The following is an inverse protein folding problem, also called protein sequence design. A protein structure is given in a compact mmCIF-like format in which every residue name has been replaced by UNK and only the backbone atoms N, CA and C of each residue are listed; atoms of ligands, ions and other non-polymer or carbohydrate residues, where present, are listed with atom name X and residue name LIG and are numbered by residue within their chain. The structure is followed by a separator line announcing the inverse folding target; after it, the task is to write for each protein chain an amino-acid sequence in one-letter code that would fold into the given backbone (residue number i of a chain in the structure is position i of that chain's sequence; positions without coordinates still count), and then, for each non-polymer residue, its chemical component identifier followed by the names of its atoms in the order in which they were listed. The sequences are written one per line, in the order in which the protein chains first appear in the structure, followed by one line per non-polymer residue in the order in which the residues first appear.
data_IF_091404693779
#
_entry.id   IF_091404693779
#
_cell.length_a   1.000
_cell.length_b   1.000
_cell.length_c   1.000
_cell.angle_alpha   90.00
_cell.angle_beta   90.00
_cell.angle_gamma   90.00
#
_symmetry.space_group_name_H-M   'P 1'
#
loop_
_entity.id
_entity.type
_entity.pdbx_description
1 polymer ?
#
# COMPACT_ATOMS: atom_id res chain seq x y z
N UNK A 1 0.99 -22.42 -41.38
CA UNK A 1 1.03 -21.38 -40.55
C UNK A 1 1.09 -21.88 -38.76
N UNK A 2 -0.11 -22.41 -38.60
CA UNK A 2 -0.06 -22.78 -37.88
C UNK A 2 0.85 -24.02 -37.19
N UNK A 3 1.36 -25.01 -37.63
CA UNK A 3 2.38 -26.13 -37.87
C UNK A 3 3.99 -24.90 -37.96
N UNK A 4 4.15 -23.83 -38.69
CA UNK A 4 4.99 -23.40 -38.74
C UNK A 4 5.06 -22.35 -37.18
N UNK A 5 4.16 -22.23 -36.30
CA UNK A 5 3.98 -21.55 -35.36
C UNK A 5 4.46 -22.41 -34.28
N UNK A 6 4.57 -23.77 -34.44
CA UNK A 6 4.63 -24.87 -33.63
C UNK A 6 3.54 -25.31 -32.64
N UNK A 7 2.15 -25.21 -33.23
CA UNK A 7 1.24 -25.62 -32.53
C UNK A 7 0.75 -27.20 -32.67
N UNK A 8 0.46 -27.92 -31.88
CA UNK A 8 -0.14 -29.17 -31.52
C UNK A 8 -1.11 -29.59 -32.40
N UNK A 9 -0.73 -30.62 -32.95
CA UNK A 9 -1.52 -31.53 -34.18
C UNK A 9 -3.28 -30.98 -33.66
N UNK A 10 -3.65 -31.76 -32.10
CA UNK A 10 -4.98 -31.36 -31.83
C UNK A 10 -5.58 -30.07 -31.49
N UNK A 11 -4.89 -28.86 -31.44
CA UNK A 11 -4.75 -27.61 -31.86
C UNK A 11 -5.22 -27.37 -32.99
N UNK A 12 -4.70 -27.86 -34.42
CA UNK A 12 -4.96 -27.43 -35.22
C UNK A 12 -5.75 -28.20 -36.37
N UNK A 13 -6.52 -28.96 -35.63
CA UNK A 13 -7.82 -30.08 -35.60
C UNK A 13 -9.32 -28.89 -34.82
N UNK A 14 -9.06 -28.75 -33.90
CA UNK A 14 -9.85 -27.93 -32.94
C UNK A 14 -10.13 -26.07 -33.43
N UNK A 15 -9.06 -25.74 -34.01
CA UNK A 15 -8.83 -24.48 -35.09
C UNK A 15 -9.42 -24.73 -36.21
N UNK A 16 -9.41 -25.65 -37.17
CA UNK A 16 -10.01 -26.16 -38.18
C UNK A 16 -11.66 -26.27 -38.33
N UNK A 17 -12.36 -26.36 -36.78
CA UNK A 17 -13.46 -26.37 -36.78
C UNK A 17 -14.28 -25.01 -36.43
N UNK A 18 -13.29 -23.96 -36.31
CA UNK A 18 -13.93 -22.34 -35.95
C UNK A 18 -14.28 -21.99 -37.42
N UNK A 19 -14.70 -20.76 -37.32
CA UNK A 19 -15.42 -20.11 -38.48
C UNK A 19 -14.58 -19.26 -38.68
N UNK A 20 -13.58 -18.64 -38.12
CA UNK A 20 -12.41 -17.94 -38.69
C UNK A 20 -10.98 -18.80 -37.74
N UNK A 21 -10.19 -19.26 -38.50
CA UNK A 21 -8.98 -20.75 -38.28
C UNK A 21 -7.69 -19.89 -37.95
N UNK A 22 -7.95 -18.62 -39.07
CA UNK A 22 -6.65 -17.26 -38.75
C UNK A 22 -6.93 -16.94 -37.35
N UNK A 23 -7.89 -15.64 -36.87
CA UNK A 23 -8.14 -15.29 -35.97
C UNK A 23 -8.35 -15.84 -34.43
N UNK A 24 -8.49 -16.93 -34.82
CA UNK A 24 -8.25 -18.36 -33.72
C UNK A 24 -6.85 -18.58 -33.34
N UNK A 25 -5.98 -18.48 -34.46
CA UNK A 25 -4.66 -19.13 -34.38
C UNK A 25 -3.91 -17.77 -33.69
N UNK A 26 -4.23 -16.38 -34.07
CA UNK A 26 -3.66 -15.19 -33.57
C UNK A 26 -4.16 -14.96 -32.31
N UNK A 27 -5.22 -15.41 -31.84
CA UNK A 27 -5.56 -14.91 -30.56
C UNK A 27 -4.54 -16.13 -29.27
N UNK A 28 -4.36 -16.96 -29.96
CA UNK A 28 -3.51 -17.85 -28.80
C UNK A 28 -2.41 -17.68 -29.50
N UNK A 29 -1.78 -17.37 -29.88
CA UNK A 29 -0.44 -16.50 -30.04
C UNK A 29 0.14 -15.16 -29.06
N UNK A 30 0.54 -15.42 -28.29
CA UNK A 30 0.54 -13.97 -27.20
C UNK A 30 2.36 -13.59 -27.49
N UNK A 31 2.76 -14.37 -28.24
CA UNK A 31 4.06 -13.71 -28.83
C UNK A 31 4.59 -13.29 -30.09
N UNK A 32 3.91 -13.10 -30.60
CA UNK A 32 3.47 -13.57 -32.29
C UNK A 32 3.85 -12.00 -32.23
N UNK A 33 4.81 -11.52 -32.80
CA UNK A 33 5.21 -10.19 -33.80
C UNK A 33 4.61 -10.08 -35.19
N UNK A 34 4.71 -9.07 -35.35
CA UNK A 34 4.24 -8.89 -37.05
C UNK A 34 5.38 -9.44 -38.06
N UNK A 35 6.55 -8.87 -37.46
CA UNK A 35 7.87 -9.47 -38.45
C UNK A 35 7.70 -10.65 -39.09
N UNK A 36 7.52 -11.34 -37.21
CA UNK A 36 7.36 -13.50 -37.35
C UNK A 36 6.39 -13.66 -37.79
N UNK A 37 5.34 -12.78 -38.45
CA UNK A 37 4.51 -13.15 -38.89
C UNK A 37 4.03 -12.98 -40.55
N UNK A 38 5.32 -11.57 -40.68
CA UNK A 38 5.65 -12.04 -42.19
C UNK A 38 6.18 -12.73 -42.49
N UNK A 39 7.87 -12.76 -42.03
CA UNK A 39 8.32 -13.95 -42.14
C UNK A 39 8.04 -15.79 -42.18
N UNK A 40 6.68 -16.29 -41.50
CA UNK A 40 6.12 -17.11 -41.47
C UNK A 40 4.90 -16.79 -43.19
N UNK A 41 4.66 -15.91 -43.68
CA UNK A 41 3.88 -15.89 -45.08
C UNK A 41 4.66 -15.82 -45.70
N UNK A 42 6.31 -15.33 -45.84
CA UNK A 42 7.01 -15.47 -46.78
C UNK A 42 7.28 -17.11 -46.55
N UNK A 43 7.77 -17.61 -45.83
CA UNK A 43 8.21 -18.98 -45.74
C UNK A 43 7.17 -20.18 -46.21
N UNK A 44 5.70 -19.67 -46.26
CA UNK A 44 4.61 -20.44 -47.09
C UNK A 44 4.76 -19.79 -48.81
N UNK A 45 5.47 -19.12 -48.90
CA UNK A 45 5.39 -18.54 -50.64
C UNK A 45 4.20 -17.53 -50.63
N UNK A 46 3.60 -16.78 -49.25
CA UNK A 46 2.25 -16.18 -49.96
C UNK A 46 2.61 -14.71 -49.57
N UNK A 47 3.09 -14.36 -50.91
CA UNK A 47 4.02 -12.63 -51.21
C UNK A 47 2.75 -11.66 -51.16
N UNK A 48 1.61 -12.73 -51.82
CA UNK A 48 0.43 -11.90 -52.13
C UNK A 48 0.01 -11.09 -51.09
N UNK A 49 0.10 -11.81 -49.93
CA UNK A 49 -0.86 -12.06 -48.59
C UNK A 49 -0.35 -10.44 -48.23
N UNK A 50 1.21 -10.97 -47.56
CA UNK A 50 2.25 -9.73 -47.58
C UNK A 50 2.23 -8.60 -48.24
N UNK A 51 1.88 -8.16 -49.25
CA UNK A 51 2.05 -6.85 -50.68
C UNK A 51 0.51 -6.36 -50.29
N UNK A 52 -0.57 -7.21 -49.99
CA UNK A 52 -1.64 -5.98 -50.25
C UNK A 52 -2.17 -6.18 -48.41
N UNK A 53 -1.26 -6.54 -47.18
CA UNK A 53 -1.16 -6.58 -46.47
C UNK A 53 -0.43 -5.29 -45.57
N UNK A 54 0.66 -5.44 -46.00
CA UNK A 54 1.94 -4.14 -45.44
C UNK A 54 1.53 -2.92 -45.14
N UNK A 55 0.79 -2.54 -45.57
CA UNK A 55 0.59 -0.88 -45.15
C UNK A 55 -0.39 -0.91 -44.06
N UNK A 56 -1.21 -1.73 -44.50
CA UNK A 56 -2.37 -1.88 -43.49
C UNK A 56 -1.93 -2.25 -41.69
N UNK A 57 -0.55 -2.83 -41.85
CA UNK A 57 -0.19 -3.14 -41.05
C UNK A 57 1.05 -1.86 -40.12
N UNK A 58 1.47 -1.97 -41.31
CA UNK A 58 2.07 -0.85 -40.96
C UNK A 58 1.39 0.26 -40.13
N UNK A 59 0.40 0.73 -41.07
CA UNK A 59 -0.35 1.51 -39.86
C UNK A 59 -1.29 1.47 -39.10
N UNK A 60 -1.70 0.17 -38.56
CA UNK A 60 -1.89 -0.27 -37.18
C UNK A 60 -0.92 -0.14 -36.17
N UNK A 61 0.37 -0.85 -36.51
CA UNK A 61 1.33 -0.68 -35.90
C UNK A 61 1.85 0.65 -35.39
N UNK A 62 1.64 2.17 -36.73
CA UNK A 62 1.71 3.49 -36.22
C UNK A 62 0.64 3.91 -35.33
N UNK A 63 -0.30 3.65 -35.67
CA UNK A 63 -1.63 3.93 -34.61
C UNK A 63 -1.54 3.35 -33.37
N UNK A 64 -1.24 2.15 -33.13
CA UNK A 64 -0.50 1.12 -31.75
C UNK A 64 0.53 1.95 -30.99
N UNK A 65 1.75 1.76 -31.71
CA UNK A 65 2.95 2.95 -31.43
C UNK A 65 2.39 4.37 -30.99
N UNK A 66 1.15 4.75 -31.61
CA UNK A 66 0.86 6.43 -30.73
C UNK A 66 0.46 5.89 -29.49
N UNK A 67 -0.63 4.82 -29.24
CA UNK A 67 -1.15 4.60 -28.04
C UNK A 67 -0.35 4.88 -27.18
N UNK A 68 0.47 3.42 -27.73
CA UNK A 68 1.87 3.61 -25.97
C UNK A 68 2.73 4.66 -26.22
N UNK A 69 2.57 5.21 -27.36
CA UNK A 69 3.78 6.35 -27.14
C UNK A 69 2.44 7.39 -26.56
N UNK A 70 0.89 7.33 -26.37
CA UNK A 70 0.29 8.63 -25.75
C UNK A 70 0.32 8.07 -24.17
N UNK A 71 0.53 7.08 -24.00
CA UNK A 71 1.19 6.54 -22.62
C UNK A 71 2.58 6.55 -22.03
N UNK A 72 3.53 6.59 -22.83
CA UNK A 72 5.04 6.16 -22.99
C UNK A 72 5.83 7.78 -23.10
N UNK A 73 4.91 8.84 -23.87
CA UNK A 73 5.69 10.25 -24.10
C UNK A 73 4.71 11.46 -22.96
N UNK A 74 4.41 10.97 -21.43
CA UNK A 74 4.95 11.52 -20.48
C UNK A 74 6.54 10.50 -20.39
N UNK A 75 7.36 11.73 -21.48
CA UNK A 75 8.56 11.09 -20.65
C UNK A 75 8.47 11.46 -18.98
N UNK A 76 9.13 10.79 -18.46
CA UNK A 76 8.60 11.07 -16.81
C UNK A 76 9.38 12.21 -16.60
N UNK A 77 9.10 13.11 -16.63
CA UNK A 77 9.23 14.11 -15.64
C UNK A 77 8.24 14.39 -14.57
N UNK A 78 9.29 13.63 -13.35
CA UNK A 78 8.96 13.66 -12.14
C UNK A 78 8.12 14.85 -12.05
N UNK A 79 6.78 14.17 -10.98
CA UNK A 79 5.81 14.78 -10.92
C UNK A 79 6.43 15.59 -9.59
N UNK A 80 7.06 16.71 -9.33
CA UNK A 80 7.91 17.59 -8.63
C UNK A 80 6.22 17.73 -8.00
N UNK A 81 5.75 17.69 -6.53
CA UNK A 81 4.68 17.95 -6.23
C UNK A 81 5.38 18.48 -4.82
N UNK A 82 5.95 18.25 -3.76
CA UNK A 82 6.81 19.01 -2.76
C UNK A 82 7.98 19.46 -2.80
N UNK A 83 7.81 20.23 -1.97
CA UNK A 83 8.89 21.13 -1.95
C UNK A 83 10.56 20.26 -1.28
N UNK A 84 9.68 18.84 -0.47
CA UNK A 84 11.02 17.92 -0.24
C UNK A 84 11.27 16.98 -1.79
N UNK A 85 10.42 17.04 -2.80
CA UNK A 85 10.61 16.42 -3.69
C UNK A 85 11.26 17.33 -4.80
N UNK A 86 11.54 18.79 -4.85
CA UNK A 86 12.38 19.43 -5.44
C UNK A 86 13.81 19.16 -5.08
N UNK A 87 13.89 19.25 -3.47
CA UNK A 87 15.46 19.46 -2.86
C UNK A 87 16.09 18.16 -3.35
N UNK A 88 15.55 17.01 -2.97
CA UNK A 88 15.58 15.69 -3.26
C UNK A 88 16.23 15.02 -4.62
N UNK A 89 14.95 15.46 -5.77
CA UNK A 89 15.59 14.94 -7.22
C UNK A 89 16.44 16.27 -7.58
N UNK A 90 16.97 16.90 -6.86
CA UNK A 90 18.00 17.67 -7.53
C UNK A 90 19.89 16.90 -6.77
N UNK A 91 19.57 16.03 -5.80
CA UNK A 91 20.53 15.89 -5.10
C UNK A 91 20.98 14.17 -5.74
N UNK A 92 19.72 13.47 -6.24
CA UNK A 92 19.89 12.21 -6.28
C UNK A 92 18.99 11.91 -7.51
N UNK A 93 18.39 12.29 -7.78
CA UNK A 93 16.85 12.23 -8.75
C UNK A 93 16.05 11.39 -8.39
N UNK A 94 15.89 11.03 -7.33
CA UNK A 94 14.81 10.34 -6.92
C UNK A 94 13.68 11.82 -6.09
N UNK A 95 12.19 11.05 -5.82
CA UNK A 95 11.54 11.44 -5.56
C UNK A 95 11.23 10.84 -3.90
N UNK A 96 10.62 11.88 -2.83
CA UNK A 96 10.43 11.65 -1.42
C UNK A 96 9.46 10.62 -1.36
N UNK A 97 9.48 9.77 -0.53
CA UNK A 97 8.80 8.52 -0.28
C UNK A 97 8.24 9.33 1.33
N UNK A 98 6.95 9.30 1.51
CA UNK A 98 5.98 9.66 2.59
C UNK A 98 5.14 8.38 3.60
N UNK A 99 5.26 8.01 4.93
CA UNK A 99 4.85 7.36 5.65
C UNK A 99 3.45 7.87 5.10
N UNK A 100 2.86 8.58 5.89
CA UNK A 100 1.32 8.89 5.54
C UNK A 100 1.05 10.64 4.94
N UNK A 101 0.39 10.35 4.00
CA UNK A 101 -0.66 11.56 3.75
C UNK A 101 -1.21 12.04 4.88
N UNK A 102 -1.41 13.12 5.92
CA UNK A 102 -2.51 13.13 7.09
C UNK A 102 -3.30 14.20 6.18
N UNK A 103 -4.55 13.89 6.42
CA UNK A 103 -5.96 15.25 5.63
C UNK A 103 -6.68 15.19 6.29
N UNK A 104 -6.27 16.43 7.32
CA UNK A 104 -7.74 17.15 8.18
C UNK A 104 -8.47 18.74 7.55
N UNK A 105 -9.08 19.05 8.76
CA UNK A 105 -9.64 19.95 8.16
C UNK A 105 -8.98 21.27 8.85
N UNK A 106 -8.89 22.83 8.17
CA UNK A 106 -8.47 23.98 8.54
C UNK A 106 -7.95 24.00 9.81
N UNK A 107 -9.48 23.67 10.98
CA UNK A 107 -9.95 24.53 12.33
C UNK A 107 -8.72 23.41 13.52
N UNK A 108 -8.75 22.17 12.48
CA UNK A 108 -7.62 20.79 13.44
C UNK A 108 -6.62 21.22 13.35
N UNK A 109 -5.82 21.87 12.62
CA UNK A 109 -4.40 22.65 12.94
C UNK A 109 -4.10 22.21 14.06
N UNK A 110 -4.02 22.47 15.40
CA UNK A 110 -3.65 22.70 16.68
C UNK A 110 -3.06 21.23 16.77
N UNK A 111 -4.44 20.22 16.47
CA UNK A 111 -3.80 18.96 17.00
C UNK A 111 -2.82 17.99 15.52
N UNK A 112 -3.23 18.42 14.44
CA UNK A 112 -1.93 17.96 13.34
C UNK A 112 -0.50 18.14 14.01
N UNK A 113 -0.49 19.92 14.04
CA UNK A 113 1.07 20.36 14.84
C UNK A 113 1.21 19.12 15.55
N UNK A 114 0.47 18.80 16.69
CA UNK A 114 1.05 17.61 17.66
C UNK A 114 1.30 16.74 17.42
N UNK A 115 0.39 15.80 16.27
CA UNK A 115 0.11 14.69 15.88
C UNK A 115 2.14 14.61 14.99
N UNK A 116 2.62 15.54 13.67
CA UNK A 116 3.45 16.03 13.27
C UNK A 116 4.95 16.28 14.12
N UNK A 117 4.94 16.84 15.36
CA UNK A 117 5.57 17.06 15.72
C UNK A 117 5.93 15.75 16.99
N UNK A 118 5.05 14.70 17.50
CA UNK A 118 5.52 13.10 18.10
C UNK A 118 5.91 11.84 17.03
N UNK A 119 4.89 12.07 15.64
CA UNK A 119 5.57 10.96 14.71
C UNK A 119 6.69 11.44 13.71
N UNK A 120 6.99 12.72 13.36
CA UNK A 120 7.81 13.09 12.18
C UNK A 120 9.49 13.21 13.93
N UNK A 121 9.24 13.99 14.65
CA UNK A 121 9.63 13.87 15.98
C UNK A 121 10.57 13.10 16.45
N UNK A 122 9.61 12.42 17.31
CA UNK A 122 10.23 11.06 18.36
C UNK A 122 10.19 9.72 17.51
N UNK A 123 9.31 9.50 16.22
CA UNK A 123 9.26 8.28 15.86
C UNK A 123 10.31 8.75 14.62
N UNK A 124 10.69 9.53 13.64
CA UNK A 124 11.40 9.50 12.95
C UNK A 124 10.60 9.28 11.62
N UNK A 125 9.17 8.86 11.28
CA UNK A 125 8.24 9.15 10.64
C UNK A 125 8.34 10.23 9.48
N UNK A 126 8.32 10.30 7.92
CA UNK A 126 8.15 11.27 7.11
C UNK A 126 6.48 11.49 6.48
N UNK A 127 5.97 12.54 7.42
CA UNK A 127 4.49 13.23 7.18
C UNK A 127 4.65 13.82 5.97
N UNK A 128 3.40 13.71 4.96
CA UNK A 128 3.31 15.09 3.88
C UNK A 128 1.65 15.47 4.21
N UNK A 129 1.62 16.92 4.58
CA UNK A 129 0.90 17.61 4.66
C UNK A 129 0.65 19.02 3.61
N UNK A 130 -0.86 19.34 3.09
CA UNK A 130 -0.98 19.82 1.83
C UNK A 130 -0.31 20.62 1.80
N UNK A 131 -0.68 21.87 2.70
CA UNK A 131 -0.23 23.30 3.30
C UNK A 131 1.04 24.04 3.39
N UNK A 132 1.72 22.79 4.04
CA UNK A 132 3.24 22.59 4.91
C UNK A 132 4.40 22.00 3.22
N UNK A 133 3.53 20.89 2.58
CA UNK A 133 4.80 20.70 2.02
C UNK A 133 4.71 20.62 0.23
N UNK A 134 3.54 21.34 -0.20
CA UNK A 134 2.96 21.40 -1.80
C UNK A 134 3.61 22.43 -2.13
N UNK A 135 4.13 22.89 -3.06
CA UNK A 135 4.53 23.69 -4.41
C UNK A 135 3.38 24.51 -4.25
N UNK A 136 3.75 26.08 -4.22
CA UNK A 136 3.18 26.80 -4.41
C UNK A 136 2.63 26.71 -6.31
N UNK A 137 1.79 27.09 -6.55
CA UNK A 137 1.72 27.14 -8.14
C UNK A 137 1.26 25.99 -8.81
N UNK A 138 1.06 24.97 -8.31
CA UNK A 138 0.63 23.59 -8.89
C UNK A 138 -1.00 23.81 -9.68
N UNK A 139 -0.74 23.49 -10.88
CA UNK A 139 -2.07 23.91 -11.37
C UNK A 139 -3.22 22.76 -11.26
N UNK A 140 -3.28 21.99 -10.53
CA UNK A 140 -4.29 21.13 -10.21
C UNK A 140 -4.03 20.43 -8.85
N UNK A 141 -4.23 20.48 -7.74
CA UNK A 141 -4.24 20.23 -6.36
C UNK A 141 -5.08 18.89 -6.82
N UNK A 142 -5.87 18.54 -7.41
CA UNK A 142 -6.49 17.09 -6.73
C UNK A 142 -5.33 16.08 -7.66
N UNK A 143 -4.80 16.52 -8.99
CA UNK A 143 -4.16 15.64 -9.87
C UNK A 143 -3.39 15.37 -8.51
N UNK A 144 -2.28 16.00 -8.14
CA UNK A 144 -1.05 16.32 -7.39
C UNK A 144 -1.67 15.44 -5.79
N UNK A 145 -2.58 15.46 -5.37
CA UNK A 145 -2.82 14.79 -4.22
C UNK A 145 -3.02 13.44 -4.68
N UNK A 146 -3.55 13.04 -5.84
CA UNK A 146 -3.87 11.77 -6.08
C UNK A 146 -2.58 10.71 -6.51
N UNK A 147 -1.56 11.48 -7.50
CA UNK A 147 -0.53 10.86 -7.55
C UNK A 147 0.45 10.79 -6.33
N UNK A 148 0.57 11.14 -5.60
CA UNK A 148 0.95 11.68 -4.23
C UNK A 148 0.97 10.33 -3.57
N UNK A 149 -0.40 10.10 -3.40
CA UNK A 149 -1.39 9.29 -2.74
C UNK A 149 -1.10 7.97 -3.20
N UNK A 150 -1.25 7.73 -4.50
CA UNK A 150 -0.71 6.48 -5.52
C UNK A 150 0.29 6.07 -5.30
N UNK A 151 1.57 6.88 -5.45
CA UNK A 151 3.01 6.54 -5.63
C UNK A 151 3.79 6.75 -4.94
N UNK A 152 3.69 7.65 -3.93
CA UNK A 152 4.31 8.31 -3.09
C UNK A 152 3.96 7.96 -1.27
N UNK A 153 2.81 7.93 -0.95
CA UNK A 153 2.75 7.64 0.15
C UNK A 153 2.26 6.52 0.41
N UNK A 154 2.66 5.86 1.50
CA UNK A 154 2.06 4.70 1.86
C UNK A 154 1.10 4.35 2.27
N UNK A 155 0.69 5.55 3.04
CA UNK A 155 -1.02 5.68 4.45
C UNK A 155 -1.35 6.83 3.48
N UNK A 156 -2.74 6.82 4.07
CA UNK A 156 -3.50 8.03 3.95
C UNK A 156 -3.98 8.50 5.44
N UNK A 157 -3.67 9.56 6.23
CA UNK A 157 -4.32 9.52 7.58
C UNK A 157 -5.79 11.01 8.18
N UNK A 158 -6.62 9.90 7.91
CA UNK A 158 -7.60 11.26 7.17
C UNK A 158 -7.99 11.47 9.49
N UNK A 159 -8.18 12.54 9.36
CA UNK A 159 -8.26 13.25 11.31
C UNK A 159 -9.81 13.58 11.03
N UNK A 160 -10.28 12.99 11.74
CA UNK A 160 -11.95 12.79 11.49
C UNK A 160 -12.33 13.76 12.69
N UNK A 161 -12.86 15.19 12.27
CA UNK A 161 -13.78 15.90 13.57
C UNK A 161 -15.02 16.10 12.57
N UNK A 162 -16.05 17.14 13.04
CA UNK A 162 -17.10 17.80 12.67
C UNK A 162 -16.62 18.51 11.52
N UNK A 163 -15.81 19.24 11.44
CA UNK A 163 -15.12 20.04 10.59
C UNK A 163 -14.44 19.11 9.44
N UNK A 164 -14.26 18.07 9.44
CA UNK A 164 -13.17 17.26 8.61
C UNK A 164 -14.48 16.81 7.80
N UNK A 165 -15.83 16.70 7.65
CA UNK A 165 -16.42 16.23 7.34
C UNK A 165 -17.42 17.16 6.58
N UNK A 166 -17.27 18.73 6.28
CA UNK A 166 -18.08 19.34 6.27
C UNK A 166 -17.28 19.59 4.40
N UNK A 167 -15.80 19.35 4.88
CA UNK A 167 -14.96 19.56 3.56
C UNK A 167 -15.07 18.36 2.16
N UNK A 168 -15.83 18.77 1.22
CA UNK A 168 -15.65 17.91 -0.09
C UNK A 168 -14.60 17.10 -0.56
N UNK A 169 -13.54 18.21 -0.59
CA UNK A 169 -12.57 17.92 -0.92
C UNK A 169 -11.88 16.88 -0.20
N UNK A 170 -11.85 16.73 0.96
CA UNK A 170 -11.09 15.98 2.30
C UNK A 170 -12.61 14.04 2.00
N UNK A 171 -13.56 14.42 1.63
CA UNK A 171 -14.59 13.43 1.26
C UNK A 171 -14.06 12.92 -0.12
N UNK A 172 -13.56 13.26 -0.96
CA UNK A 172 -12.85 13.16 -2.26
C UNK A 172 -11.60 12.13 -2.08
N UNK A 173 -10.54 13.00 -1.62
CA UNK A 173 -9.47 12.36 -0.98
C UNK A 173 -9.63 10.82 -0.24
N UNK A 174 -10.82 11.11 0.76
CA UNK A 174 -10.94 9.71 1.16
C UNK A 174 -11.90 8.77 -0.09
N UNK A 175 -12.25 8.55 -0.45
CA UNK A 175 -13.39 8.03 -1.32
C UNK A 175 -12.14 7.35 -2.38
N UNK A 176 -11.14 8.24 -2.99
CA UNK A 176 -10.30 7.55 -3.82
C UNK A 176 -9.35 6.97 -3.16
N UNK A 177 -9.25 6.98 -1.97
CA UNK A 177 -7.97 6.20 -0.96
C UNK A 177 -8.46 4.98 -0.67
N UNK A 178 -9.93 4.85 -0.52
CA UNK A 178 -10.40 3.43 -0.56
C UNK A 178 -10.46 2.62 -1.44
N UNK A 179 -11.00 3.49 -2.88
CA UNK A 179 -11.00 2.49 -4.10
C UNK A 179 -9.70 2.14 -4.33
N UNK A 180 -8.37 2.82 -3.97
CA UNK A 180 -7.33 2.73 -4.48
C UNK A 180 -6.68 1.37 -3.59
N UNK A 181 -7.32 1.29 -1.86
CA UNK A 181 -6.76 -0.07 -1.19
C UNK A 181 -7.46 -0.93 -1.88
N UNK A 182 -9.15 -0.80 -2.40
CA UNK A 182 -9.55 -1.95 -2.24
C UNK A 182 -8.92 -2.72 -3.87
N UNK A 183 -8.38 -1.63 -4.74
CA UNK A 183 -8.28 -2.06 -6.42
C UNK A 183 -6.69 -2.49 -5.89
N UNK A 184 -5.82 -2.51 -5.19
CA UNK A 184 -4.76 -2.89 -4.69
C UNK A 184 -4.85 -3.81 -4.04
N UNK A 185 -5.79 -4.63 -3.13
CA UNK A 185 -6.22 -5.32 -2.23
C UNK A 185 -5.42 -5.15 -0.73
N UNK A 186 -4.70 -3.90 -0.86
CA UNK A 186 -3.91 -3.18 0.44
C UNK A 186 -4.63 -1.96 1.07
N UNK A 187 -4.02 -2.10 2.61
CA UNK A 187 -4.43 -1.61 4.08
C UNK A 187 -4.04 0.23 3.19
N UNK A 188 -4.88 0.88 2.80
CA UNK A 188 -4.30 2.17 2.41
C UNK A 188 -4.46 3.53 3.40
N UNK A 189 -6.00 2.90 4.33
CA UNK A 189 -6.20 3.75 5.05
C UNK A 189 -6.19 3.80 6.31
N UNK A 190 -5.54 4.89 7.12
CA UNK A 190 -5.66 4.64 8.34
C UNK A 190 -6.51 5.88 9.23
N UNK A 191 -7.19 5.14 9.45
CA UNK A 191 -8.68 6.52 9.94
C UNK A 191 -8.06 6.98 11.42
N UNK A 192 -8.24 8.06 12.05
CA UNK A 192 -8.06 8.96 12.86
C UNK A 192 -9.35 9.56 13.72
N UNK A 193 -10.01 9.15 14.73
CA UNK A 193 -10.78 9.88 15.68
C UNK A 193 -10.17 10.72 16.11
N UNK A 194 -10.18 12.24 15.82
CA UNK A 194 -9.67 13.39 16.95
C UNK A 194 -11.22 14.01 18.10
N UNK A 195 -12.43 13.75 17.16
CA UNK A 195 -13.36 14.60 18.06
C UNK A 195 -14.98 13.29 17.60
N UNK A 196 -15.38 13.13 18.59
CA UNK A 196 -16.66 12.63 18.46
C UNK A 196 -17.55 13.22 17.10
N UNK A 197 -17.48 11.96 15.97
CA UNK A 197 -18.55 12.86 14.53
C UNK A 197 -19.26 11.49 13.87
N UNK A 198 -19.94 11.58 13.30
CA UNK A 198 -20.66 10.86 12.38
C UNK A 198 -19.90 10.32 11.35
N UNK A 199 -18.84 9.38 11.26
CA UNK A 199 -18.30 8.88 10.21
C UNK A 199 -19.05 8.28 9.14
N UNK A 200 -18.11 8.63 7.75
CA UNK A 200 -19.05 7.87 6.87
C UNK A 200 -19.22 6.49 7.05
N UNK A 201 -19.70 5.75 6.36
CA UNK A 201 -20.28 4.52 6.26
C UNK A 201 -19.09 3.62 5.80
N UNK A 202 -18.75 3.65 4.77
CA UNK A 202 -17.70 2.59 4.38
C UNK A 202 -16.17 3.13 5.70
N UNK A 203 -16.25 4.06 6.18
CA UNK A 203 -14.84 4.43 7.25
C UNK A 203 -15.15 3.78 8.70
N UNK A 204 -16.89 3.28 8.56
CA UNK A 204 -16.68 2.84 10.06
C UNK A 204 -16.73 1.47 10.01
N UNK A 205 -16.15 0.20 8.99
CA UNK A 205 -15.94 -0.95 9.37
C UNK A 205 -14.31 -0.94 9.16
N UNK A 206 -13.64 0.32 9.45
CA UNK A 206 -12.12 0.07 9.43
C UNK A 206 -12.00 0.19 11.06
N UNK A 207 -11.04 -0.49 11.70
CA UNK A 207 -10.11 -0.38 12.93
C UNK A 207 -9.82 0.65 12.78
N UNK A 208 -9.99 1.96 13.70
CA UNK A 208 -9.58 3.26 13.91
C UNK A 208 -8.97 3.35 15.17
N UNK A 209 -8.14 5.10 15.08
CA UNK A 209 -7.39 5.04 16.00
C UNK A 209 -8.25 6.45 16.61
N UNK A 210 -8.09 6.16 18.02
CA UNK A 210 -9.55 6.80 18.56
C UNK A 210 -8.93 7.75 19.78
N UNK A 211 -8.70 9.10 19.52
CA UNK A 211 -8.48 9.72 20.63
C UNK A 211 -8.95 10.46 21.86
N UNK A 212 -10.24 10.11 21.32
CA UNK A 212 -11.58 10.52 22.73
C UNK A 212 -10.98 9.33 23.34
N UNK A 213 -10.65 8.54 23.04
CA UNK A 213 -10.77 6.72 23.95
C UNK A 213 -9.98 7.49 25.25
N UNK A 214 -10.96 7.50 26.55
CA UNK A 214 -9.87 7.25 27.67
C UNK A 214 -9.91 5.54 28.19
N UNK A 215 -8.66 4.92 27.93
CA UNK A 215 -8.74 3.27 28.24
C UNK A 215 -7.29 3.55 28.70
N UNK A 216 -6.93 2.66 30.01
CA UNK A 216 -5.26 2.66 30.67
C UNK A 216 -4.35 1.76 29.65
N UNK A 217 -5.77 0.76 28.96
CA UNK A 217 -4.31 0.28 28.22
C UNK A 217 -4.35 0.59 26.72
N UNK A 218 -4.87 1.82 26.40
CA UNK A 218 -4.66 2.45 25.38
C UNK A 218 -3.79 3.47 24.65
N UNK A 219 -2.41 3.04 24.40
CA UNK A 219 -1.84 3.93 24.11
C UNK A 219 -1.91 4.50 22.38
N UNK A 220 -2.44 5.32 22.52
CA UNK A 220 -3.04 6.05 21.52
C UNK A 220 -1.73 6.38 19.89
N UNK A 221 -0.50 6.90 20.80
CA UNK A 221 0.40 7.18 20.21
C UNK A 221 1.41 6.25 19.63
N UNK A 222 1.39 5.39 20.30
CA UNK A 222 2.32 3.91 20.15
C UNK A 222 1.35 3.05 19.33
N UNK A 223 -0.29 3.05 19.55
CA UNK A 223 -0.68 2.89 18.06
C UNK A 223 -1.10 3.19 16.82
N UNK A 224 -0.96 4.34 17.12
CA UNK A 224 -0.57 5.28 15.60
C UNK A 224 0.84 4.63 15.00
N UNK A 225 2.21 4.63 15.95
CA UNK A 225 3.49 4.63 15.60
C UNK A 225 3.54 3.00 14.81
N UNK A 226 2.44 2.19 15.37
CA UNK A 226 2.50 0.66 15.30
C UNK A 226 1.27 0.55 13.78
N UNK A 227 0.75 1.61 13.46
CA UNK A 227 -0.54 1.30 12.55
C UNK A 227 0.33 2.13 11.48
N UNK A 228 1.17 3.01 11.52
CA UNK A 228 1.73 3.51 10.13
C UNK A 228 3.32 2.82 9.92
N UNK A 229 4.25 2.40 10.59
CA UNK A 229 5.26 1.17 10.36
C UNK A 229 4.90 0.71 9.33
N UNK A 230 6.08 0.22 8.87
CA UNK A 230 6.39 -0.41 7.64
C UNK A 230 6.34 -2.38 8.17
N UNK A 231 5.50 -3.03 7.60
CA UNK A 231 5.54 -4.79 8.02
C UNK A 231 6.77 -4.95 7.03
N UNK A 232 7.20 -4.58 6.46
CA UNK A 232 8.58 -4.88 5.38
C UNK A 232 9.67 -4.55 5.84
N UNK A 233 9.41 -3.79 7.05
CA UNK A 233 10.80 -3.22 7.85
C UNK A 233 11.48 -4.49 8.49
N UNK A 234 12.64 -5.05 8.81
CA UNK A 234 13.52 -5.95 9.53
C UNK A 234 13.07 -5.55 11.00
N UNK A 235 13.33 -6.37 12.19
CA UNK A 235 12.33 -6.22 13.82
C UNK A 235 14.41 -5.49 14.42
N UNK A 236 15.02 -4.88 13.24
CA UNK A 236 16.12 -4.46 13.77
C UNK A 236 15.99 -3.06 13.72
N UNK A 237 15.49 -2.96 14.64
CA UNK A 237 15.36 -1.36 15.64
C UNK A 237 15.15 -1.02 16.19
N UNK A 238 14.41 -1.94 17.66
CA UNK A 238 13.39 -2.46 18.43
C UNK A 238 14.37 -2.01 19.86
N UNK A 239 15.30 -1.60 20.16
CA UNK A 239 16.01 -1.26 21.37
C UNK A 239 15.20 0.12 21.89
N UNK A 240 14.18 0.08 22.62
CA UNK A 240 13.87 0.63 23.89
C UNK A 240 14.90 0.62 24.87
N UNK A 241 15.71 1.50 24.95
CA UNK A 241 16.47 1.21 26.49
C UNK A 241 15.63 1.79 27.35
N UNK A 242 14.71 0.59 28.09
CA UNK A 242 14.78 0.50 29.63
C UNK A 242 15.79 0.48 30.10
N UNK A 243 16.25 2.17 30.67
CA UNK A 243 16.85 2.77 31.51
C UNK A 243 16.13 2.33 33.25
N UNK A 244 16.71 0.80 33.40
CA UNK A 244 16.22 0.90 34.90
C UNK A 244 17.51 0.57 35.46
N UNK A 245 17.88 2.03 36.27
CA UNK A 245 18.68 2.64 37.24
C UNK A 245 18.74 1.51 38.70
N UNK A 246 19.33 0.29 38.55
CA UNK A 246 19.15 -0.37 39.76
C UNK A 246 20.57 -0.52 40.29
N UNK A 247 20.48 0.60 41.51
CA UNK A 247 21.86 0.71 42.41
C UNK A 247 22.30 -0.33 43.08
N UNK A 248 23.47 -0.53 42.12
CA UNK A 248 25.03 -1.01 42.98
C UNK A 248 24.40 -1.62 44.27
N UNK A 249 24.89 -2.62 44.71
CA UNK A 249 25.44 -2.73 45.93
C UNK A 249 26.16 -4.73 45.76
N UNK A 250 27.37 -4.40 45.59
CA UNK A 250 28.23 -5.80 45.81
C UNK A 250 28.15 -6.44 46.99
N UNK A 251 27.84 -7.80 46.78
CA UNK A 251 29.11 -8.91 47.09
C UNK A 251 28.53 -10.11 46.70
N UNK A 252 29.51 -11.09 45.86
CA UNK A 252 30.18 -12.18 46.24
C UNK A 252 29.20 -13.47 46.62
N UNK A 253 29.38 -14.31 45.79
CA UNK A 253 29.40 -15.61 45.86
C UNK A 253 29.32 -16.51 47.06
N UNK A 254 28.02 -17.65 47.23
CA UNK A 254 28.63 -18.80 47.29
C UNK A 254 27.34 -20.02 46.58
N UNK A 255 27.84 -20.80 45.72
CA UNK A 255 27.10 -22.05 45.77
C UNK A 255 27.54 -23.06 46.86
N UNK A 256 25.99 -24.25 47.52
CA UNK A 256 26.67 -25.05 46.87
C UNK A 256 25.40 -26.22 46.54
N UNK A 257 25.68 -27.20 45.94
CA UNK A 257 25.73 -28.29 45.85
C UNK A 257 23.92 -29.06 45.94
N UNK A 258 23.56 -30.02 45.01
CA UNK A 258 22.70 -31.33 44.77
C UNK A 258 22.35 -31.81 45.84
N UNK A 259 20.89 -31.94 46.09
CA UNK A 259 20.29 -33.62 46.59
C UNK A 259 19.24 -33.63 45.89
N UNK A 260 19.31 -34.60 45.40
CA UNK A 260 17.67 -35.52 44.59
C UNK A 260 17.32 -36.73 45.86
N UNK A 261 16.42 -36.80 46.03
CA UNK A 261 15.22 -38.11 46.13
C UNK A 261 14.02 -37.86 46.03
N UNK A 262 12.64 -38.67 45.28
CA UNK A 262 11.85 -39.29 45.34
C UNK A 262 10.82 -38.77 47.00
N UNK A 263 9.59 -38.26 46.92
CA UNK A 263 8.74 -39.43 46.38
C UNK A 263 7.59 -39.80 47.42
N UNK A 264 6.59 -39.01 47.21
CA UNK A 264 5.33 -40.23 47.96
C UNK A 264 4.01 -39.85 47.90
N UNK A 265 3.24 -40.09 47.30
CA UNK A 265 1.49 -40.14 47.60
C UNK A 265 1.18 -40.55 48.88
N UNK A 266 0.28 -40.52 48.88
CA UNK A 266 -1.40 -41.06 49.57
C UNK A 266 -1.68 -40.06 50.22
N UNK A 267 -3.30 -39.70 50.05
CA UNK A 267 -4.62 -39.85 50.92
C UNK A 267 -4.64 -39.81 52.11
N UNK A 268 -6.10 -38.71 52.55
CA UNK A 268 -7.52 -39.17 52.32
C UNK A 268 -7.88 -38.22 53.63
N UNK A 269 -9.28 -37.09 52.58
CA UNK A 269 -10.71 -37.26 53.50
C UNK A 269 -10.83 -36.33 54.62
N UNK A 270 -11.56 -35.86 54.69
CA UNK A 270 -13.22 -35.49 54.58
C UNK A 270 -13.46 -34.05 54.78
N UNK A 271 -14.80 -33.99 54.21
CA UNK A 271 -16.20 -33.51 53.94
C UNK A 271 -16.66 -33.03 54.99
N UNK A 272 -17.44 -31.76 55.18
CA UNK A 272 -18.52 -31.47 55.68
C UNK A 272 -19.93 -30.33 54.87
N UNK A 273 -20.81 -30.41 54.30
CA UNK A 273 -21.57 -29.58 53.68
C UNK A 273 -22.78 -28.92 55.01
N UNK A 274 -23.17 -28.01 54.34
CA UNK A 274 -24.48 -26.98 54.14
C UNK A 274 -24.94 -26.42 55.14
N UNK A 275 -25.45 -25.10 54.97
CA UNK A 275 -26.79 -25.09 54.04
C UNK A 275 -27.35 -23.96 54.54
N UNK A 276 -28.09 -23.44 53.53
CA UNK A 276 -29.20 -22.18 53.40
C UNK A 276 -30.56 -22.83 53.87
N UNK A 277 -32.09 -21.61 54.20
CA UNK A 277 -31.87 -20.48 54.14
C UNK A 277 -32.81 -20.33 55.63
N UNK A 278 -33.69 -18.62 55.63
CA UNK A 278 -35.14 -18.86 55.09
C UNK A 278 -34.73 -17.47 54.64
#
# INVERSE_FOLDING_TARGET
LAELMGCDMLVIQNLEKTSNPFAGLISQAKDLTANQLIEYLEKMDRYDVVDDTIALMENDLYLASRQTNLQETKQDIPQIVTIGDQEQFSEDGTLVQYDAFVLYAREDQEFVNTVVKKIEGEYGMKLCLKDRDFIAGLPFEHQAVTELISNRCRFVLPIFSPNFLNSEDNKFVVNFSEALGIERGCRKIVPCVYQQCDLPKSVRYYTRLDFTRQNPYWDFWDKMKKSLADPSAPPSERTDKINISTTENNTDQKYPARLSLKGDLSEKSKSYSENVPP
#
